data_IF_583937959716
#
_entry.id   IF_583937959716
#
_cell.length_a   1.000
_cell.length_b   1.000
_cell.length_c   1.000
_cell.angle_alpha   90.00
_cell.angle_beta   90.00
_cell.angle_gamma   90.00
#
_symmetry.space_group_name_H-M   'P 1'
#
loop_
_entity.id
_entity.type
_entity.pdbx_description
1 polymer ?
#
# COMPACT_ATOMS: atom_id res chain seq x y z
N UNK A 1 -2.40 -15.71 -7.01
CA UNK A 1 -1.20 -16.35 -6.64
C UNK A 1 -0.37 -16.29 -5.38
N UNK A 2 0.55 -15.30 -5.97
CA UNK A 2 1.25 -15.62 -4.83
C UNK A 2 1.11 -14.81 -3.09
N UNK A 3 0.20 -13.79 -3.01
CA UNK A 3 -0.74 -13.08 -1.75
C UNK A 3 -1.47 -14.07 -1.15
N UNK A 4 -2.53 -15.16 -2.07
CA UNK A 4 -3.19 -16.10 -1.84
C UNK A 4 -2.12 -17.47 -1.01
N UNK A 5 -0.89 -17.61 -1.35
CA UNK A 5 0.02 -18.76 -1.11
C UNK A 5 0.72 -18.22 0.03
N UNK A 6 1.16 -16.91 0.46
CA UNK A 6 1.38 -16.30 1.24
C UNK A 6 0.29 -16.11 2.67
N UNK A 7 -1.01 -16.21 2.35
CA UNK A 7 -2.01 -16.29 3.31
C UNK A 7 -2.63 -14.45 3.52
N UNK A 8 -2.04 -13.93 2.59
CA UNK A 8 -1.94 -12.19 3.11
C UNK A 8 -3.19 -11.93 2.92
N UNK A 9 -3.61 -11.15 3.86
CA UNK A 9 -4.80 -10.49 3.93
C UNK A 9 -4.82 -9.07 3.49
N UNK A 10 -3.86 -8.75 2.98
CA UNK A 10 -3.61 -7.60 2.18
C UNK A 10 -2.60 -7.76 1.53
N UNK A 11 -2.62 -7.32 -0.19
CA UNK A 11 -1.68 -6.65 -1.01
C UNK A 11 -1.61 -5.89 -1.71
N UNK A 12 -0.66 -5.02 -2.13
CA UNK A 12 -0.26 -4.23 -2.74
C UNK A 12 0.14 -4.16 -4.02
N UNK A 13 -0.22 -3.56 -4.86
CA UNK A 13 0.22 -3.30 -6.15
C UNK A 13 1.08 -1.76 -6.57
N UNK A 14 1.64 -1.60 -7.67
CA UNK A 14 2.42 -0.82 -8.45
C UNK A 14 1.67 0.24 -8.87
N UNK A 15 1.90 1.23 -9.09
CA UNK A 15 0.81 1.86 -10.27
C UNK A 15 2.07 2.43 -11.06
N UNK A 16 1.27 2.33 -12.43
CA UNK A 16 1.95 2.88 -14.21
C UNK A 16 1.46 4.26 -14.03
N UNK A 17 2.82 5.00 -14.34
CA UNK A 17 2.60 6.65 -14.29
C UNK A 17 2.96 7.19 -16.11
N UNK A 18 1.74 7.06 -16.28
CA UNK A 18 1.43 7.53 -17.82
C UNK A 18 1.17 8.92 -17.82
N UNK A 19 2.74 9.71 -18.70
CA UNK A 19 2.87 11.17 -18.85
C UNK A 19 2.15 11.68 -20.09
N UNK A 20 1.06 12.66 -20.18
CA UNK A 20 1.17 13.41 -21.64
C UNK A 20 1.59 13.94 -22.02
N UNK A 21 3.20 14.05 -21.70
CA UNK A 21 3.90 14.44 -22.96
C UNK A 21 5.06 13.75 -24.14
N UNK A 22 4.53 12.73 -23.68
CA UNK A 22 4.95 12.14 -24.96
C UNK A 22 6.45 10.89 -24.25
N UNK A 23 6.43 11.65 -23.30
CA UNK A 23 7.83 10.53 -21.96
C UNK A 23 6.50 9.25 -22.37
N UNK A 24 7.80 8.14 -22.52
CA UNK A 24 7.40 6.83 -22.16
C UNK A 24 6.93 6.48 -20.86
N UNK A 25 5.51 5.43 -20.79
CA UNK A 25 5.11 5.25 -19.67
C UNK A 25 6.51 4.23 -18.46
N UNK A 26 6.01 4.62 -17.25
CA UNK A 26 7.21 3.80 -16.30
C UNK A 26 6.38 3.24 -15.27
N UNK A 27 6.74 2.99 -14.33
CA UNK A 27 6.39 2.23 -13.17
C UNK A 27 6.63 2.91 -11.86
N UNK A 28 5.99 3.37 -10.84
CA UNK A 28 6.23 4.39 -9.79
C UNK A 28 7.27 3.95 -9.08
N UNK A 29 7.40 2.34 -8.55
CA UNK A 29 8.49 1.70 -8.11
C UNK A 29 9.31 0.99 -9.00
N UNK A 30 10.55 0.28 -8.99
CA UNK A 30 11.41 -0.76 -9.78
C UNK A 30 10.87 -1.67 -9.03
N UNK A 31 10.97 -2.87 -10.49
CA UNK A 31 10.42 -4.34 -9.92
C UNK A 31 11.01 -4.89 -9.13
N UNK A 32 12.72 -4.70 -8.91
CA UNK A 32 13.53 -5.21 -8.34
C UNK A 32 13.36 -4.59 -6.99
N UNK A 33 13.08 -3.24 -6.45
CA UNK A 33 13.02 -3.08 -5.28
C UNK A 33 11.43 -3.32 -4.25
N UNK A 34 10.68 -3.75 -5.36
CA UNK A 34 9.18 -4.04 -4.74
C UNK A 34 9.28 -5.59 -4.82
N UNK A 35 10.20 -6.58 -5.31
CA UNK A 35 10.76 -8.04 -4.88
C UNK A 35 11.52 -7.73 -3.79
N UNK A 36 12.19 -6.81 -3.54
CA UNK A 36 13.24 -7.38 -2.17
C UNK A 36 12.88 -7.08 -1.19
N UNK A 37 11.67 -6.09 -1.09
CA UNK A 37 10.63 -6.01 -0.15
C UNK A 37 10.08 -7.36 0.78
N UNK A 38 9.32 -7.60 -0.50
CA UNK A 38 8.87 -9.49 -0.45
C UNK A 38 7.47 -9.13 0.56
N UNK A 39 7.19 -8.20 1.15
CA UNK A 39 6.41 -7.93 2.57
C UNK A 39 6.84 -7.05 3.33
N UNK A 40 5.58 -6.01 3.60
CA UNK A 40 5.67 -5.02 4.56
C UNK A 40 4.97 -4.57 5.41
N UNK A 41 6.03 -4.51 6.66
CA UNK A 41 5.32 -4.22 7.55
C UNK A 41 4.57 -2.62 7.99
N UNK A 42 3.72 -3.05 9.35
CA UNK A 42 3.15 -1.60 9.71
C UNK A 42 4.51 -0.53 9.27
N UNK A 43 5.78 -0.87 10.03
CA UNK A 43 7.03 -0.09 10.61
C UNK A 43 7.49 0.53 9.21
N UNK A 44 7.92 -0.39 7.75
CA UNK A 44 8.03 -0.14 6.77
C UNK A 44 6.89 0.52 5.99
N UNK A 45 6.03 0.36 6.33
CA UNK A 45 4.95 1.85 5.77
C UNK A 45 5.07 3.08 6.28
N UNK A 46 5.18 2.89 7.84
CA UNK A 46 5.04 4.05 8.51
C UNK A 46 6.60 5.12 7.95
N UNK A 47 7.50 4.59 7.60
CA UNK A 47 8.60 5.32 7.57
C UNK A 47 8.81 5.26 5.76
N UNK A 48 7.96 4.66 5.06
CA UNK A 48 8.03 4.59 3.66
C UNK A 48 7.22 6.03 3.33
N UNK A 49 6.47 6.13 4.15
CA UNK A 49 5.15 7.65 4.10
C UNK A 49 5.49 9.13 5.21
N UNK A 50 6.49 8.83 5.21
CA UNK A 50 7.51 9.90 5.69
C UNK A 50 8.08 11.00 5.09
N UNK A 51 7.19 12.68 5.18
CA UNK A 51 7.94 13.14 3.95
C UNK A 51 9.01 13.34 4.37
N UNK A 52 9.83 13.78 3.03
CA UNK A 52 11.28 14.37 2.97
C UNK A 52 11.82 12.81 3.47
N UNK A 53 11.99 11.80 3.71
CA UNK A 53 12.67 10.91 3.53
C UNK A 53 13.34 9.66 2.69
N UNK A 54 11.53 9.36 2.03
CA UNK A 54 11.54 8.55 0.88
C UNK A 54 11.89 8.80 -0.51
N UNK A 55 12.74 8.03 -1.03
CA UNK A 55 12.84 8.28 -2.32
C UNK A 55 11.37 7.52 -3.18
N UNK A 56 10.96 6.90 -2.62
CA UNK A 56 9.52 6.26 -3.32
C UNK A 56 8.61 6.40 -1.84
N UNK A 57 7.28 7.44 -2.01
CA UNK A 57 6.16 7.31 -1.02
C UNK A 57 5.39 6.20 -1.27
N UNK A 58 5.31 4.93 0.23
CA UNK A 58 4.45 3.49 -0.29
C UNK A 58 3.30 4.03 -0.36
N UNK A 59 2.63 5.73 0.16
CA UNK A 59 1.39 5.35 -0.17
C UNK A 59 0.73 5.26 -1.13
N UNK A 60 1.88 5.74 -2.53
CA UNK A 60 0.87 5.63 -3.85
C UNK A 60 0.91 4.19 -4.01
N UNK A 61 1.09 2.56 -3.21
CA UNK A 61 0.61 1.24 -3.81
C UNK A 61 -0.46 1.53 -3.80
N UNK A 62 -1.43 0.63 -4.80
CA UNK A 62 -2.94 0.34 -4.33
C UNK A 62 -3.02 -1.09 -4.01
N UNK A 63 -3.44 -0.66 -2.54
CA UNK A 63 -4.37 -2.20 -1.89
C UNK A 63 -5.48 -3.02 -2.40
N UNK A 64 -5.09 -3.99 -2.11
CA UNK A 64 -6.72 -5.32 -2.45
C UNK A 64 -6.37 -5.77 -0.98
N UNK A 65 -7.59 -5.88 -0.42
CA UNK A 65 -7.76 -6.27 0.58
C UNK A 65 -9.27 -7.70 0.60
N UNK A 66 -8.51 -8.49 1.71
CA UNK A 66 -9.65 -9.71 1.83
C UNK A 66 -10.25 -8.81 2.76
N UNK A 67 -12.00 -8.78 2.02
CA UNK A 67 -13.29 -8.37 2.49
C UNK A 67 -13.61 -8.96 3.75
N UNK A 68 -13.52 -10.03 4.11
CA UNK A 68 -14.18 -10.31 5.18
C UNK A 68 -12.74 -9.87 6.50
N UNK A 69 -11.65 -10.07 6.25
CA UNK A 69 -10.41 -9.13 7.07
C UNK A 69 -11.05 -7.59 7.19
N UNK A 70 -11.62 -6.54 6.73
CA UNK A 70 -12.43 -5.74 6.84
C UNK A 70 -13.00 -5.89 7.89
N UNK A 71 -14.28 -6.90 7.24
CA UNK A 71 -15.49 -6.56 8.38
C UNK A 71 -15.20 -7.20 10.02
N UNK A 72 -14.39 -8.43 9.86
CA UNK A 72 -14.11 -8.85 11.21
C UNK A 72 -13.58 -8.00 12.02
N UNK A 73 -12.02 -6.86 11.86
CA UNK A 73 -11.46 -5.79 12.00
C UNK A 73 -11.72 -4.64 11.96
N UNK A 74 -13.06 -4.81 11.72
CA UNK A 74 -14.16 -3.74 11.51
C UNK A 74 -13.78 -2.20 11.11
N UNK A 75 -12.38 -2.48 10.27
CA UNK A 75 -11.97 -1.56 9.44
C UNK A 75 -12.64 -0.81 8.28
N UNK A 76 -12.75 0.61 8.17
CA UNK A 76 -13.78 1.62 7.31
C UNK A 76 -12.85 2.80 6.78
N UNK A 77 -12.89 3.73 6.09
CA UNK A 77 -12.58 4.73 6.35
C UNK A 77 -13.79 5.43 7.44
N UNK A 78 -12.76 6.51 8.11
CA UNK A 78 -12.95 7.77 8.61
C UNK A 78 -13.66 8.84 7.57
N UNK A 79 -15.01 9.27 7.78
CA UNK A 79 -15.54 10.06 6.49
C UNK A 79 -15.61 10.91 7.09
N UNK A 80 -14.86 11.52 8.28
CA UNK A 80 -14.94 12.99 9.12
C UNK A 80 -13.02 13.58 8.29
N UNK A 81 -12.21 12.23 8.33
CA UNK A 81 -10.76 12.61 8.21
C UNK A 81 -11.13 12.98 6.48
N UNK A 82 -10.84 14.09 6.07
CA UNK A 82 -10.84 14.58 4.66
C UNK A 82 -9.13 14.20 4.10
N UNK A 83 -8.16 13.92 4.71
CA UNK A 83 -6.72 14.10 4.04
C UNK A 83 -6.25 12.73 4.75
N UNK A 84 -5.84 11.65 4.48
CA UNK A 84 -5.03 10.51 4.95
C UNK A 84 -5.76 9.53 5.24
N UNK A 85 -7.03 9.38 5.23
CA UNK A 85 -7.95 8.63 5.53
C UNK A 85 -7.43 7.00 4.64
N UNK A 86 -7.16 7.29 3.64
CA UNK A 86 -6.58 5.90 3.11
C UNK A 86 -5.42 5.36 3.78
N UNK A 87 -4.26 6.10 4.12
CA UNK A 87 -3.07 6.03 5.03
C UNK A 87 -3.86 5.53 6.08
N UNK A 88 -4.47 6.35 7.28
CA UNK A 88 -5.07 5.23 8.45
C UNK A 88 -5.54 3.81 8.25
N UNK A 89 -6.65 4.08 6.96
CA UNK A 89 -6.79 2.84 6.86
C UNK A 89 -6.40 1.17 6.90
N UNK A 90 -5.17 1.74 5.66
CA UNK A 90 -3.74 0.82 5.51
C UNK A 90 -3.01 0.83 6.43
N UNK A 91 -2.50 1.55 7.64
CA UNK A 91 -2.05 1.34 8.58
C UNK A 91 -2.67 0.61 9.69
N UNK A 92 -4.34 0.73 10.10
CA UNK A 92 -5.35 0.15 10.97
C UNK A 92 -4.95 -1.51 9.81
N UNK A 93 -5.02 -1.27 8.90
CA UNK A 93 -5.25 -2.95 8.55
C UNK A 93 -3.93 -3.34 8.32
N UNK A 94 -2.76 -3.05 8.59
CA UNK A 94 -1.44 -3.52 9.25
C UNK A 94 -0.94 -3.90 10.19
N UNK A 95 -1.54 -2.94 11.21
CA UNK A 95 -1.54 -3.14 12.56
C UNK A 95 -2.78 -4.79 13.05
N UNK A 96 -3.63 -5.12 12.30
CA UNK A 96 -4.89 -6.23 12.62
C UNK A 96 -4.12 -7.31 11.65
N UNK A 97 -3.24 -7.18 11.11
CA UNK A 97 -2.59 -8.47 10.82
C UNK A 97 -1.90 -8.98 11.80
N UNK A 98 -2.51 -10.63 12.20
CA UNK A 98 -1.57 -11.64 13.60
C UNK A 98 -1.02 -12.33 12.85
#
# INVERSE_FOLDING_TARGET
ARAEAAGAQIAVDNVQVVREDGTPDDTMFPADYLEGLSEISLADYIEGNLVFESRFNLGYLKPVFQRRFLDDNKLRYDEKLRIGEDYILLASASASVI
#
